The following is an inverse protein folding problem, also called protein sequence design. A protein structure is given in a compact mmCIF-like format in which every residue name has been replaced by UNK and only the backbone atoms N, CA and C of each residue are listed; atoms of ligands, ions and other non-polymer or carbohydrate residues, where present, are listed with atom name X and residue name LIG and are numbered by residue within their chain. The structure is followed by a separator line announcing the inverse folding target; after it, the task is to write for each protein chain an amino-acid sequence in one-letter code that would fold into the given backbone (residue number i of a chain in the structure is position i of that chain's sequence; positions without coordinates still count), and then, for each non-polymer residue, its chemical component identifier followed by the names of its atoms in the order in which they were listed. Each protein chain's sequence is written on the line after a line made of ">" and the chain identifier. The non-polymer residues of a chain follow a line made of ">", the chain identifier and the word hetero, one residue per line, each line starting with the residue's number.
data_IF_833594416272
#
_entry.id   IF_833594416272
#
_cell.length_a   1.000
_cell.length_b   1.000
_cell.length_c   1.000
_cell.angle_alpha   90.00
_cell.angle_beta   90.00
_cell.angle_gamma   90.00
#
_symmetry.space_group_name_H-M   'P 1'
#
loop_
_entity.id
_entity.type
_entity.pdbx_description
1 polymer ?
#
# COMPACT_ATOMS: atom_id res chain seq x y z
N UNK A 1 -10.79 -15.08 -13.17
CA UNK A 1 -10.31 -13.14 -13.65
C UNK A 1 -10.22 -12.61 -11.63
N UNK A 2 -8.90 -12.57 -11.93
CA UNK A 2 -8.45 -11.99 -9.99
C UNK A 2 -9.24 -10.54 -10.43
N UNK A 3 -10.31 -10.05 -9.76
CA UNK A 3 -9.92 -8.57 -9.67
C UNK A 3 -9.52 -8.38 -8.40
N UNK A 4 -7.93 -7.24 -8.89
CA UNK A 4 -7.36 -6.98 -7.93
C UNK A 4 -8.37 -5.76 -6.84
N UNK A 5 -8.06 -5.67 -5.60
CA UNK A 5 -9.06 -4.68 -5.07
C UNK A 5 -8.22 -3.40 -4.78
N UNK A 6 -8.17 -2.33 -5.25
CA UNK A 6 -7.60 -1.53 -4.93
C UNK A 6 -8.44 -0.39 -3.81
N UNK A 7 -7.27 -0.54 -2.93
CA UNK A 7 -8.19 0.40 -1.43
C UNK A 7 -7.45 1.59 -1.07
N UNK A 8 -8.32 2.83 -1.26
CA UNK A 8 -7.93 3.83 -0.65
C UNK A 8 -6.62 3.94 0.47
N UNK A 9 -6.12 5.35 0.54
CA UNK A 9 -5.21 5.16 1.00
C UNK A 9 -5.97 5.52 2.82
N UNK A 10 -7.02 6.15 2.73
CA UNK A 10 -7.91 5.97 4.22
C UNK A 10 -7.94 4.59 4.55
N UNK A 11 -7.99 3.80 4.34
CA UNK A 11 -8.52 2.32 4.42
C UNK A 11 -7.27 1.39 4.58
N UNK A 12 -5.85 1.84 3.78
CA UNK A 12 -4.61 1.20 3.83
C UNK A 12 -4.25 1.71 5.51
N UNK A 13 -4.41 2.83 5.78
CA UNK A 13 -4.04 3.31 7.39
C UNK A 13 -4.68 2.40 8.72
N UNK A 14 -6.31 2.49 8.00
CA UNK A 14 -6.61 2.00 9.10
C UNK A 14 -6.26 0.49 9.37
N UNK A 15 -6.09 -1.03 8.26
CA UNK A 15 -5.49 -1.55 8.60
C UNK A 15 -3.80 -1.69 8.84
N UNK A 16 -3.17 -1.16 8.36
CA UNK A 16 -2.09 -1.28 8.99
C UNK A 16 -1.58 -0.52 10.43
N UNK A 17 -2.35 0.23 10.71
CA UNK A 17 -2.27 1.18 12.08
C UNK A 17 -1.13 2.11 11.99
N UNK A 18 -0.73 2.53 10.42
CA UNK A 18 0.24 3.45 10.19
C UNK A 18 0.01 5.10 9.61
N UNK A 19 0.89 6.08 9.70
CA UNK A 19 0.60 6.96 8.86
C UNK A 19 0.85 7.26 7.90
N UNK A 20 0.22 8.14 7.26
CA UNK A 20 -0.13 8.64 5.68
C UNK A 20 1.42 8.87 5.21
N UNK A 21 2.46 9.32 5.74
CA UNK A 21 3.61 9.53 5.47
C UNK A 21 4.42 8.41 5.39
N UNK A 22 4.02 7.39 5.78
CA UNK A 22 4.59 5.98 6.08
C UNK A 22 3.91 4.98 4.70
N UNK A 23 3.09 5.09 4.08
CA UNK A 23 2.47 5.04 3.23
C UNK A 23 3.12 5.29 2.10
N UNK A 24 3.07 6.57 1.86
CA UNK A 24 3.70 7.87 1.06
C UNK A 24 5.38 7.09 0.83
N UNK A 25 6.12 7.30 1.93
CA UNK A 25 7.58 6.67 1.65
C UNK A 25 7.72 5.28 1.40
N UNK A 26 6.84 4.03 1.74
CA UNK A 26 6.46 2.87 1.15
C UNK A 26 6.11 3.17 -0.34
N UNK A 27 5.70 3.51 -0.80
CA UNK A 27 5.31 3.41 -2.66
C UNK A 27 6.41 4.30 -2.99
N UNK A 28 6.75 5.32 -2.64
CA UNK A 28 8.35 6.36 -3.39
C UNK A 28 9.21 5.05 -3.15
N UNK A 29 9.47 4.14 -2.30
CA UNK A 29 10.25 3.05 -1.86
C UNK A 29 10.33 1.92 -3.05
N UNK A 30 8.81 1.61 -3.70
CA UNK A 30 8.57 0.98 -4.25
C UNK A 30 8.36 -0.31 -3.36
N UNK A 31 7.92 -0.23 -2.08
CA UNK A 31 7.17 -1.39 -1.15
C UNK A 31 5.88 -1.73 -1.13
N UNK A 32 5.06 -1.18 -1.79
CA UNK A 32 3.50 -0.97 -2.18
C UNK A 32 3.51 -0.61 -3.91
N UNK A 33 2.48 -1.46 -4.31
CA UNK A 33 2.14 -0.74 -5.52
C UNK A 33 0.90 0.14 -5.38
N UNK A 34 1.13 1.29 -5.97
CA UNK A 34 -0.05 1.62 -6.01
C UNK A 34 -0.49 2.56 -7.43
N UNK A 35 -1.91 2.30 -7.89
CA UNK A 35 -2.51 2.85 -8.88
C UNK A 35 -2.52 4.34 -8.73
N UNK A 36 -2.32 5.44 -9.62
CA UNK A 36 -2.73 7.05 -9.62
C UNK A 36 -3.54 6.86 -10.75
N UNK A 37 -4.77 7.68 -10.11
CA UNK A 37 -5.99 7.59 -11.14
C UNK A 37 -5.56 8.58 -11.20
N UNK A 38 -6.52 9.08 -12.88
CA UNK A 38 -6.56 10.32 -13.67
C UNK A 38 -6.63 11.79 -12.76
N UNK A 39 -7.48 11.20 -11.61
CA UNK A 39 -7.62 12.89 -10.49
C UNK A 39 -6.77 13.22 -10.08
N UNK A 40 -5.66 12.20 -10.07
CA UNK A 40 -4.56 12.56 -8.90
C UNK A 40 -4.68 11.72 -7.94
N UNK A 41 -5.49 10.99 -6.90
CA UNK A 41 -5.48 10.18 -6.48
C UNK A 41 -5.11 9.38 -6.76
N UNK A 42 -4.39 8.56 -5.26
CA UNK A 42 -3.27 7.33 -4.85
C UNK A 42 -4.19 6.10 -4.76
N UNK A 43 -4.58 5.01 -5.55
CA UNK A 43 -4.95 3.53 -4.23
C UNK A 43 -3.64 2.51 -4.46
N UNK A 44 -4.13 1.80 -3.52
CA UNK A 44 -3.09 0.73 -3.06
C UNK A 44 -3.48 -0.22 -3.39
N UNK A 45 -2.92 -1.30 -3.77
CA UNK A 45 -3.40 -2.84 -4.08
C UNK A 45 -3.42 -3.40 -2.50
N UNK A 46 -4.72 -4.30 -2.41
CA UNK A 46 -4.87 -4.63 -0.91
C UNK A 46 -3.83 -5.91 -0.79
N UNK A 47 -3.45 -6.45 -1.76
CA UNK A 47 -2.61 -7.74 -1.65
C UNK A 47 -1.49 -7.53 -1.25
N UNK A 48 -0.53 -6.18 -1.50
CA UNK A 48 0.71 -5.72 -0.72
C UNK A 48 0.31 -5.28 0.50
N UNK A 49 -0.77 -4.47 0.76
CA UNK A 49 -1.34 -3.94 2.08
C UNK A 49 -1.22 -5.51 3.28
N UNK A 50 -1.65 -6.88 2.55
CA UNK A 50 -2.35 -7.23 3.55
C UNK A 50 -0.98 -8.35 3.30
N UNK A 51 0.18 -8.31 2.32
CA UNK A 51 1.51 -8.95 2.44
C UNK A 51 2.33 -8.35 3.65
N UNK A 52 2.29 -7.05 3.67
CA UNK A 52 2.55 -6.17 4.86
C UNK A 52 2.27 -6.25 6.57
N UNK A 53 0.97 -6.55 6.09
CA UNK A 53 0.19 -7.07 7.15
C UNK A 53 0.43 -8.25 8.23
N UNK A 54 0.81 -9.36 6.92
CA UNK A 54 1.62 -10.47 7.56
C UNK A 54 2.73 -10.63 7.93
N UNK A 55 3.32 -9.40 8.24
CA UNK A 55 5.11 -9.76 8.32
C UNK A 55 5.89 -9.74 7.67
N UNK A 56 5.48 -10.23 5.56
CA UNK A 56 6.45 -10.11 5.28
C UNK A 56 7.23 -8.85 4.89
N UNK A 57 7.74 -8.45 5.43
CA UNK A 57 9.10 -7.19 4.89
C UNK A 57 9.16 -7.21 3.42
N UNK A 58 8.63 -6.22 2.63
CA UNK A 58 8.75 -6.00 1.54
C UNK A 58 10.08 -4.87 2.03
N UNK A 59 11.02 -5.76 1.62
CA UNK A 59 12.80 -5.02 1.45
C UNK A 59 13.25 -4.85 3.18
N UNK A 60 13.25 -4.99 4.30
CA UNK A 60 14.26 -5.22 5.16
C UNK A 60 15.99 -5.26 5.01
N UNK A 61 16.52 -4.96 3.85
CA UNK A 61 18.01 -4.92 4.23
C UNK A 61 18.82 -5.09 5.81
N UNK A 62 19.48 -5.86 6.26
CA UNK A 62 20.05 -5.73 7.42
C UNK A 62 21.61 -4.92 6.50
#
# INVERSE_FOLDING_TARGET
>A
MSYEELITPKEARKILKVSNKTLWLWYKKGLIRGVRLPSGKLRYYKSDIEKILRGERAGGSR
#
